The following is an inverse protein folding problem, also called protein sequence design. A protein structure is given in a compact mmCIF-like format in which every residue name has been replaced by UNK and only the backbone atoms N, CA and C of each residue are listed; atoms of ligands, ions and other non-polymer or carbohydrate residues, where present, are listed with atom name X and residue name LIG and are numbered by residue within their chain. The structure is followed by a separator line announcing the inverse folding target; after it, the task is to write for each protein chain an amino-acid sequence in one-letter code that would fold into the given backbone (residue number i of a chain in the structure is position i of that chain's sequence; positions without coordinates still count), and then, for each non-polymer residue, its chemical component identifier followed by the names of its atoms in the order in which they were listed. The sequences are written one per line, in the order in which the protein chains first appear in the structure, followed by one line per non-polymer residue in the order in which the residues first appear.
data_IF_011192350133
#
_entry.id   IF_011192350133
#
_cell.length_a   1.000
_cell.length_b   1.000
_cell.length_c   1.000
_cell.angle_alpha   90.00
_cell.angle_beta   90.00
_cell.angle_gamma   90.00
#
_symmetry.space_group_name_H-M   'P 1'
#
loop_
_entity.id
_entity.type
_entity.pdbx_description
1 polymer ?
#
# COMPACT_ATOMS: atom_id res chain seq x y z
N UNK A 1 16.34 9.98 3.48
CA UNK A 1 15.13 9.00 3.11
C UNK A 1 14.49 9.39 3.84
N UNK A 2 12.90 9.45 3.23
CA UNK A 2 11.47 9.42 3.85
C UNK A 2 11.08 8.67 4.71
N UNK A 3 10.29 9.11 5.67
CA UNK A 3 9.77 8.20 7.13
C UNK A 3 10.75 7.48 7.72
N UNK A 4 11.74 8.21 8.13
CA UNK A 4 13.27 7.81 8.94
C UNK A 4 12.47 8.30 10.50
N UNK A 5 11.40 9.42 10.28
CA UNK A 5 10.84 9.25 11.46
C UNK A 5 9.13 9.53 11.67
N UNK A 6 8.65 9.24 12.27
CA UNK A 6 7.04 9.08 12.65
C UNK A 6 6.86 10.51 12.44
N UNK A 7 5.63 11.33 11.44
CA UNK A 7 5.09 12.30 11.69
C UNK A 7 3.61 12.20 11.70
N UNK A 8 3.24 13.55 11.68
CA UNK A 8 1.41 13.98 11.92
C UNK A 8 1.17 14.63 10.61
N UNK A 9 -0.08 14.00 10.02
CA UNK A 9 -1.12 14.60 8.86
C UNK A 9 -1.60 15.40 9.70
N UNK A 10 -1.51 16.90 9.76
CA UNK A 10 -2.58 17.59 11.02
C UNK A 10 -3.26 18.84 9.75
N UNK A 11 -3.23 18.90 8.92
CA UNK A 11 -3.66 19.60 7.91
C UNK A 11 -4.88 18.57 6.67
N UNK A 12 -5.80 19.61 6.49
CA UNK A 12 -7.26 18.50 5.70
C UNK A 12 -6.52 18.47 4.51
N UNK A 13 -5.69 17.34 4.13
CA UNK A 13 -4.87 17.03 3.39
C UNK A 13 -4.19 15.76 2.95
N UNK A 14 -4.43 14.92 1.92
CA UNK A 14 -4.63 13.43 1.46
C UNK A 14 -5.44 12.88 2.25
N UNK A 15 -5.14 11.49 3.20
CA UNK A 15 -6.26 10.79 3.88
C UNK A 15 -6.77 11.43 4.93
N UNK A 16 -5.98 12.95 5.73
CA UNK A 16 -6.55 13.60 6.47
C UNK A 16 -7.56 14.57 6.02
N UNK A 17 -7.42 14.55 4.92
CA UNK A 17 -8.99 15.25 4.10
C UNK A 17 -9.91 14.65 4.45
N UNK A 18 -10.02 13.00 4.33
CA UNK A 18 -11.48 12.32 4.30
C UNK A 18 -12.15 12.68 5.75
N UNK A 19 -13.37 13.31 5.18
CA UNK A 19 -14.40 13.40 6.26
C UNK A 19 -14.21 14.53 7.38
N UNK A 20 -13.11 15.34 6.98
CA UNK A 20 -11.99 16.32 8.31
C UNK A 20 -13.15 17.07 9.00
N UNK A 21 -13.91 17.45 8.12
CA UNK A 21 -14.83 18.69 9.00
C UNK A 21 -15.62 17.96 10.51
N UNK A 22 -16.31 16.62 9.39
CA UNK A 22 -17.00 15.83 10.41
C UNK A 22 -16.69 15.50 11.64
N UNK A 23 -15.18 14.69 11.54
CA UNK A 23 -14.34 14.51 12.49
C UNK A 23 -13.88 15.90 13.59
N UNK A 24 -13.65 16.38 13.16
CA UNK A 24 -13.33 17.76 13.93
C UNK A 24 -14.75 18.04 14.84
N UNK A 25 -15.61 18.10 14.24
CA UNK A 25 -17.29 18.15 14.94
C UNK A 25 -17.29 16.76 15.91
N UNK A 26 -17.17 16.04 15.51
CA UNK A 26 -17.26 14.74 16.33
C UNK A 26 -16.07 14.97 17.57
N UNK A 27 -14.82 15.17 17.42
CA UNK A 27 -13.89 15.24 18.31
C UNK A 27 -13.47 15.85 19.25
N UNK A 28 -14.11 17.07 18.74
CA UNK A 28 -13.61 18.76 19.22
C UNK A 28 -12.17 19.11 19.11
N UNK A 29 -11.54 18.40 18.59
CA UNK A 29 -10.14 18.32 18.27
C UNK A 29 -9.40 18.98 16.44
N UNK A 30 -8.99 19.54 16.18
CA UNK A 30 -7.88 19.52 14.78
C UNK A 30 -7.85 17.89 14.68
N UNK A 31 -8.42 17.30 13.58
CA UNK A 31 -7.94 15.79 13.42
C UNK A 31 -6.87 15.74 12.90
N UNK A 32 -6.00 14.47 13.33
CA UNK A 32 -4.71 14.31 12.68
C UNK A 32 -4.46 12.99 12.81
N UNK A 33 -4.10 12.53 11.78
CA UNK A 33 -3.15 10.88 11.30
C UNK A 33 -1.73 10.66 11.87
N UNK A 34 -1.42 9.89 12.27
CA UNK A 34 0.02 9.43 12.47
C UNK A 34 0.45 8.82 11.63
N UNK A 35 1.87 8.99 10.71
CA UNK A 35 2.46 8.25 9.66
C UNK A 35 3.80 7.39 10.31
N UNK A 36 3.24 6.28 10.28
CA UNK A 36 4.47 5.78 10.87
C UNK A 36 5.52 5.83 10.49
N UNK A 37 6.47 5.43 10.99
CA UNK A 37 8.58 5.27 10.49
C UNK A 37 8.70 4.37 9.47
N UNK A 38 9.38 3.97 8.95
CA UNK A 38 10.06 2.86 8.14
C UNK A 38 11.27 2.45 8.78
N UNK A 39 11.07 1.04 8.65
CA UNK A 39 12.55 0.32 9.33
C UNK A 39 12.93 -0.95 8.56
N UNK A 40 14.24 -1.68 8.36
CA UNK A 40 14.55 -2.62 7.45
C UNK A 40 14.20 -3.75 8.58
N UNK A 41 13.18 -4.72 8.62
CA UNK A 41 12.81 -5.72 9.25
C UNK A 41 12.65 -6.82 8.87
N UNK A 42 12.05 -7.75 9.48
CA UNK A 42 11.48 -9.29 9.34
C UNK A 42 9.95 -9.33 9.54
N UNK A 43 9.13 -10.11 9.15
CA UNK A 43 7.95 -10.63 9.17
C UNK A 43 7.29 -10.13 10.87
N UNK A 44 8.07 -10.69 11.66
CA UNK A 44 7.68 -10.75 12.92
C UNK A 44 7.38 -9.38 13.40
N UNK A 45 8.08 -7.92 12.50
CA UNK A 45 8.31 -6.57 12.71
C UNK A 45 7.24 -6.25 12.02
N UNK A 46 6.57 -6.90 11.37
CA UNK A 46 5.16 -5.85 10.85
C UNK A 46 3.87 -6.28 11.75
N UNK A 47 3.86 -5.58 12.65
CA UNK A 47 2.93 -5.58 13.70
C UNK A 47 2.14 -4.21 14.05
N UNK A 48 1.23 -4.48 14.25
CA UNK A 48 0.06 -3.09 15.26
C UNK A 48 0.60 -2.66 16.06
N UNK A 49 0.38 -0.61 15.83
CA UNK A 49 0.72 -0.13 16.94
C UNK A 49 -0.56 0.88 17.65
N UNK A 50 -0.41 1.57 18.37
CA UNK A 50 -1.28 2.26 19.21
C UNK A 50 -1.98 3.26 18.57
N UNK A 51 -1.45 3.90 17.34
CA UNK A 51 -1.41 5.28 16.78
C UNK A 51 -2.61 5.39 15.88
N UNK A 52 -3.68 6.23 15.78
CA UNK A 52 -4.66 6.27 14.34
C UNK A 52 -3.86 6.44 13.62
N UNK A 53 -3.77 6.21 12.46
CA UNK A 53 -3.32 6.55 11.00
C UNK A 53 -4.30 6.62 9.75
N UNK A 54 -5.45 5.79 10.24
CA UNK A 54 -6.78 6.46 9.40
C UNK A 54 -8.13 6.72 10.18
N UNK A 55 -8.92 7.59 10.14
CA UNK A 55 -9.81 7.78 11.02
C UNK A 55 -11.07 8.18 9.94
N UNK A 56 -12.01 8.01 9.45
CA UNK A 56 -13.31 8.65 8.51
C UNK A 56 -14.85 8.37 9.85
N UNK A 57 -15.26 9.03 9.22
CA UNK A 57 -16.98 9.17 9.61
C UNK A 57 -17.76 8.52 8.47
N UNK A 58 -18.40 7.42 8.67
CA UNK A 58 -18.84 6.04 7.59
C UNK A 58 -20.17 7.21 7.24
N UNK A 59 -20.72 6.24 6.21
CA UNK A 59 -22.01 6.42 5.61
C UNK A 59 -23.20 6.63 6.76
N UNK A 60 -23.36 5.74 7.98
CA UNK A 60 -24.02 5.77 9.14
C UNK A 60 -23.80 6.86 10.16
N UNK A 61 -22.56 7.78 9.89
CA UNK A 61 -22.22 9.14 10.39
C UNK A 61 -21.67 8.24 11.53
N UNK A 62 -21.01 7.11 11.85
CA UNK A 62 -19.71 6.74 13.12
C UNK A 62 -18.68 7.30 12.72
N UNK A 63 -17.93 7.60 13.66
CA UNK A 63 -16.74 7.81 13.53
C UNK A 63 -16.18 6.24 13.90
N UNK A 64 -14.64 5.91 13.03
CA UNK A 64 -14.12 4.68 12.75
C UNK A 64 -13.04 5.27 12.66
N UNK A 65 -12.03 5.02 13.74
CA UNK A 65 -10.27 5.21 14.35
C UNK A 65 -9.75 3.90 14.21
N UNK A 66 -8.94 3.94 13.51
CA UNK A 66 -7.82 2.68 12.98
C UNK A 66 -6.60 2.86 13.18
N UNK A 67 -5.74 1.86 14.37
CA UNK A 67 -4.93 1.69 14.35
C UNK A 67 -4.14 1.12 13.74
N UNK A 68 -3.34 1.76 12.94
CA UNK A 68 -2.46 1.10 12.02
C UNK A 68 -0.83 0.43 12.34
N UNK A 69 -0.06 -0.25 11.42
CA UNK A 69 1.71 -0.71 11.76
C UNK A 69 2.03 0.32 13.20
N UNK A 70 2.91 -0.29 13.86
CA UNK A 70 3.99 0.55 14.89
C UNK A 70 4.90 0.96 13.65
N UNK A 71 5.31 0.19 12.72
CA UNK A 71 6.35 1.07 11.77
C UNK A 71 6.02 0.64 10.34
N UNK A 72 5.96 0.70 9.38
CA UNK A 72 6.17 0.55 8.36
C UNK A 72 7.69 -0.41 7.80
N UNK A 73 7.48 -1.15 7.13
CA UNK A 73 8.55 -2.25 7.07
C UNK A 73 9.26 -2.83 5.85
N UNK A 74 10.36 -2.78 5.90
CA UNK A 74 11.48 -3.25 4.32
C UNK A 74 11.44 -4.70 4.89
N UNK A 75 10.90 -5.22 4.10
CA UNK A 75 11.38 -6.58 4.58
C UNK A 75 12.49 -7.57 3.12
N UNK A 76 13.66 -8.25 3.67
CA UNK A 76 14.54 -8.56 3.29
C UNK A 76 14.20 -9.91 3.00
N UNK A 77 13.74 -10.91 1.69
CA UNK A 77 13.50 -12.38 1.93
C UNK A 77 13.90 -12.59 0.52
N UNK A 78 15.38 -13.45 0.85
CA UNK A 78 16.73 -13.99 0.26
C UNK A 78 15.84 -14.14 -1.66
N UNK A 79 14.76 -14.89 -1.65
CA UNK A 79 14.32 -15.41 -2.93
C UNK A 79 12.99 -14.58 -3.42
N UNK A 80 12.85 -13.49 -3.49
CA UNK A 80 11.79 -12.00 -3.66
C UNK A 80 12.50 -11.03 -3.75
N UNK A 81 12.02 -10.52 -4.44
CA UNK A 81 12.20 -8.83 -4.75
C UNK A 81 12.04 -8.41 -3.60
N UNK A 82 12.22 -6.93 -3.23
CA UNK A 82 12.48 -5.99 -2.38
C UNK A 82 10.84 -5.81 -1.87
N UNK A 83 10.28 -6.26 -0.76
CA UNK A 83 8.75 -5.54 -0.33
C UNK A 83 8.91 -4.81 0.62
N UNK A 84 7.95 -3.57 0.76
CA UNK A 84 7.56 -2.88 1.20
C UNK A 84 6.20 -2.77 2.24
N UNK A 85 5.69 -3.20 3.56
CA UNK A 85 4.88 -3.09 4.68
C UNK A 85 4.07 -2.15 4.79
N UNK A 86 3.24 -1.78 4.53
CA UNK A 86 2.74 0.01 4.97
C UNK A 86 1.60 -0.54 5.32
N UNK A 87 0.71 0.82 5.81
CA UNK A 87 -0.38 0.03 7.00
C UNK A 87 -1.87 0.99 5.29
N UNK A 88 -1.57 2.48 4.98
CA UNK A 88 -2.75 3.07 3.76
C UNK A 88 -2.56 2.77 2.54
N UNK A 89 -2.72 2.86 1.44
CA UNK A 89 -2.27 1.91 0.19
C UNK A 89 -1.74 3.06 -0.44
N UNK A 90 -1.99 4.67 -0.66
CA UNK A 90 -1.21 5.82 -1.02
C UNK A 90 0.12 5.83 -0.44
N UNK A 91 0.74 5.12 0.35
CA UNK A 91 2.04 5.41 0.48
C UNK A 91 2.78 4.17 -0.51
N UNK A 92 2.38 3.42 -1.10
CA UNK A 92 2.54 2.54 -2.46
C UNK A 92 3.17 3.78 -3.36
N UNK A 93 2.63 4.90 -3.76
CA UNK A 93 3.43 6.12 -4.91
C UNK A 93 4.85 6.34 -4.25
N UNK A 94 5.07 6.56 -3.33
CA UNK A 94 6.17 6.98 -2.73
C UNK A 94 7.21 5.62 -2.93
N UNK A 95 7.22 4.66 -2.66
CA UNK A 95 7.95 3.40 -2.53
C UNK A 95 7.98 3.40 -4.34
N UNK A 96 7.16 3.36 -4.85
CA UNK A 96 7.27 3.05 -6.49
C UNK A 96 8.40 4.24 -7.09
N UNK A 97 8.19 5.53 -6.45
CA UNK A 97 9.24 6.63 -7.25
C UNK A 97 10.58 6.59 -6.54
N UNK A 98 10.78 5.97 -5.47
CA UNK A 98 11.86 5.54 -4.35
C UNK A 98 12.77 4.05 -5.10
N UNK A 99 11.90 3.38 -5.68
CA UNK A 99 12.42 2.48 -6.65
C UNK A 99 13.42 2.23 -7.78
N UNK A 100 12.27 3.43 -8.09
CA UNK A 100 12.40 4.22 -9.67
C UNK A 100 13.46 4.84 -9.77
N UNK A 101 13.86 5.72 -8.51
CA UNK A 101 15.01 6.51 -8.00
C UNK A 101 16.24 5.74 -7.67
N UNK A 102 16.41 4.68 -7.28
CA UNK A 102 17.78 3.79 -6.45
C UNK A 102 17.59 2.66 -7.97
N UNK A 103 17.03 2.90 -9.05
CA UNK A 103 17.20 1.64 -10.04
C UNK A 103 16.93 0.65 -10.15
N UNK A 104 15.95 -0.14 -9.36
CA UNK A 104 15.27 -1.18 -8.73
C UNK A 104 13.92 -1.29 -9.73
N UNK A 105 13.12 -0.37 -10.26
CA UNK A 105 12.08 -0.06 -10.66
C UNK A 105 12.96 0.84 -12.45
N UNK A 106 12.41 0.40 -13.44
CA UNK A 106 12.22 1.04 -14.62
C UNK A 106 10.71 1.91 -15.09
N UNK A 107 10.72 3.41 -15.38
CA UNK A 107 9.27 4.01 -15.74
C UNK A 107 9.42 3.53 -17.28
N UNK A 108 8.50 3.53 -18.20
CA UNK A 108 7.02 2.79 -17.28
C UNK A 108 7.19 1.53 -17.75
N UNK A 109 6.14 1.47 -16.13
CA UNK A 109 6.17 -0.53 -15.44
C UNK A 109 4.84 -0.47 -15.89
N UNK A 110 4.56 -2.04 -15.74
CA UNK A 110 3.16 -2.76 -15.29
C UNK A 110 2.62 -2.80 -14.01
N UNK A 111 1.81 -2.15 -13.78
CA UNK A 111 1.58 -2.24 -12.09
C UNK A 111 0.44 -3.70 -12.17
N UNK A 112 0.36 -4.60 -11.54
CA UNK A 112 -0.22 -5.30 -11.05
C UNK A 112 -1.06 -4.88 -9.93
N UNK A 113 -2.34 -4.69 -9.90
CA UNK A 113 -2.86 -4.15 -8.36
C UNK A 113 -3.87 -5.58 -8.11
N UNK A 114 -4.03 -6.17 -6.58
CA UNK A 114 -4.83 -6.71 -6.27
C UNK A 114 -5.84 -6.34 -4.86
N UNK A 115 -6.52 -6.17 -4.87
CA UNK A 115 -7.49 -5.15 -3.84
C UNK A 115 -8.87 -5.35 -4.08
N UNK A 116 -9.02 -5.19 -3.10
CA UNK A 116 -11.35 -4.94 -3.31
C UNK A 116 -11.43 -4.07 -3.70
N UNK A 117 -10.41 -2.88 -3.89
CA UNK A 117 -11.12 -1.45 -4.01
C UNK A 117 -10.27 -1.13 -5.86
N UNK A 118 -10.79 0.21 -6.17
CA UNK A 118 -9.66 0.53 -7.84
C UNK A 118 -8.71 1.26 -7.69
N UNK A 119 -8.60 2.28 -6.22
CA UNK A 119 -7.75 3.19 -6.39
C UNK A 119 -7.89 4.10 -7.23
N UNK A 120 -9.19 4.08 -8.29
CA UNK A 120 -8.72 5.31 -9.37
C UNK A 120 -9.61 6.55 -9.00
N UNK A 121 -10.06 6.81 -8.10
CA UNK A 121 -10.71 8.21 -8.11
C UNK A 121 -9.98 8.85 -8.27
N UNK A 122 -10.94 10.28 -8.68
CA UNK A 122 -9.88 11.35 -9.68
C UNK A 122 -8.84 12.14 -8.31
N UNK A 123 -7.80 12.51 -9.30
CA UNK A 123 -6.52 13.11 -8.22
C UNK A 123 -6.43 14.19 -9.34
N UNK A 124 -7.08 15.54 -8.34
CA UNK A 124 -6.83 16.80 -9.51
C UNK A 124 -6.01 17.65 -8.96
N UNK A 125 -4.80 17.06 -8.47
CA UNK A 125 -3.18 17.84 -8.02
C UNK A 125 -2.27 16.85 -9.24
N UNK A 126 -1.51 17.48 -9.53
CA UNK A 126 -0.58 17.31 -11.39
C UNK A 126 0.53 16.89 -10.27
N UNK A 127 0.23 15.42 -10.80
CA UNK A 127 2.04 14.75 -10.27
C UNK A 127 2.57 15.17 -11.67
N UNK A 128 4.21 16.38 -11.09
CA UNK A 128 4.82 16.34 -12.31
C UNK A 128 6.28 14.86 -11.73
N UNK A 129 5.99 13.88 -12.75
CA UNK A 129 6.97 12.48 -13.41
C UNK A 129 8.05 13.69 -12.94
N UNK A 130 8.77 13.92 -13.55
CA UNK A 130 10.23 14.56 -14.01
C UNK A 130 10.78 15.02 -12.66
N UNK A 131 10.14 15.84 -12.02
CA UNK A 131 10.58 16.12 -10.73
C UNK A 131 10.74 14.87 -9.71
N UNK A 132 9.49 14.34 -9.72
CA UNK A 132 9.47 12.82 -8.50
C UNK A 132 10.47 12.02 -9.09
N UNK A 133 10.68 11.91 -9.96
CA UNK A 133 12.38 11.14 -10.20
C UNK A 133 13.87 11.29 -9.67
N UNK A 134 13.55 12.90 -10.00
CA UNK A 134 14.93 13.93 -9.44
C UNK A 134 15.27 13.95 -7.83
N UNK A 135 13.60 13.59 -7.35
CA UNK A 135 13.50 14.77 -5.67
C UNK A 135 12.34 13.67 -4.88
N UNK A 136 13.03 12.79 -4.14
CA UNK A 136 11.91 12.01 -3.22
C UNK A 136 11.45 12.88 -2.28
N UNK A 137 11.82 13.94 -1.78
CA UNK A 137 11.27 14.65 -0.71
C UNK A 137 9.70 15.09 -1.50
N UNK A 138 9.84 16.20 -2.66
CA UNK A 138 8.58 15.78 -3.79
C UNK A 138 7.50 14.80 -4.06
N UNK A 139 8.12 13.68 -3.97
CA UNK A 139 7.18 12.12 -4.16
C UNK A 139 6.55 12.10 -3.14
N UNK A 140 7.14 11.85 -2.25
CA UNK A 140 6.61 11.84 -0.24
C UNK A 140 5.39 12.74 -0.70
N UNK A 141 5.84 14.15 -0.27
CA UNK A 141 4.76 15.39 -0.26
C UNK A 141 3.87 15.25 -1.25
N UNK A 142 4.06 14.94 -2.78
CA UNK A 142 2.63 14.21 -3.26
C UNK A 142 1.80 12.69 -2.64
N UNK A 143 2.62 12.16 -2.21
CA UNK A 143 1.87 10.93 -1.51
C UNK A 143 1.27 11.32 -0.51
N UNK A 144 1.67 12.72 0.56
CA UNK A 144 0.91 12.24 2.03
C UNK A 144 0.19 13.27 1.98
N UNK A 145 -0.03 14.66 1.09
CA UNK A 145 -0.57 16.09 0.99
C UNK A 145 -1.40 15.87 -0.35
N UNK A 146 -0.89 15.28 -1.35
CA UNK A 146 -1.81 15.47 -2.72
C UNK A 146 -2.76 13.79 -3.13
N UNK A 147 -2.30 12.98 -2.31
CA UNK A 147 -3.17 11.34 -2.30
C UNK A 147 -4.06 11.28 -1.03
N UNK A 148 -4.98 10.79 -1.72
CA UNK A 148 -5.50 9.51 -0.51
C UNK A 148 -5.50 8.05 -0.80
N UNK A 149 -6.02 7.51 0.13
CA UNK A 149 -6.39 5.80 -0.25
C UNK A 149 -6.62 5.88 -1.87
N UNK A 150 -7.61 6.25 -2.44
CA UNK A 150 -8.18 5.77 -3.38
C UNK A 150 -7.86 6.77 -4.50
N UNK A 151 -7.27 7.69 -4.65
CA UNK A 151 -6.23 7.99 -5.93
C UNK A 151 -5.17 8.26 -6.24
N UNK A 152 -4.71 7.67 -5.23
CA UNK A 152 -2.41 7.79 -5.66
C UNK A 152 -2.41 7.13 -6.89
N UNK A 153 -3.06 5.98 -7.65
CA UNK A 153 -2.44 5.61 -8.69
C UNK A 153 -2.86 6.23 -10.08
N UNK A 154 -4.08 7.19 -10.09
CA UNK A 154 -4.64 7.82 -11.02
C UNK A 154 -3.21 8.98 -11.72
N UNK A 155 -3.04 9.38 -10.89
CA UNK A 155 -1.81 10.64 -11.45
C UNK A 155 -0.80 9.63 -12.10
N UNK A 156 -0.24 8.39 -12.07
CA UNK A 156 0.18 7.71 -12.84
C UNK A 156 0.07 6.87 -13.84
N UNK A 157 -0.81 6.85 -13.99
CA UNK A 157 -1.71 6.87 -15.36
C UNK A 157 -1.48 8.14 -16.33
N UNK A 158 -2.17 8.56 -15.61
CA UNK A 158 -1.88 10.32 -16.37
C UNK A 158 -1.14 10.94 -16.94
N UNK A 159 0.41 10.50 -16.22
CA UNK A 159 1.39 10.83 -16.59
C UNK A 159 2.46 9.55 -17.39
N UNK A 160 1.76 8.18 -18.19
CA UNK A 160 2.38 7.34 -18.41
C UNK A 160 3.80 6.55 -17.39
N UNK A 161 4.13 7.01 -16.27
CA UNK A 161 4.32 6.11 -15.30
C UNK A 161 4.25 4.87 -15.30
N UNK A 162 2.70 4.44 -15.16
CA UNK A 162 2.38 3.16 -15.17
C UNK A 162 1.76 3.23 -16.66
N UNK A 163 2.46 1.81 -17.56
CA UNK A 163 2.25 1.94 -18.81
C UNK A 163 0.63 0.98 -19.14
N UNK A 164 0.81 0.06 -18.31
CA UNK A 164 -0.83 -1.02 -17.98
C UNK A 164 -0.54 -1.05 -16.54
N UNK A 165 -1.68 -1.47 -16.52
CA UNK A 165 -2.60 -1.85 -15.02
C UNK A 165 -3.05 -3.37 -15.13
N UNK A 166 -2.72 -4.03 -14.31
CA UNK A 166 -3.94 -5.10 -14.38
C UNK A 166 -4.38 -5.34 -12.89
N UNK A 167 -5.93 -5.02 -13.14
CA UNK A 167 -6.25 -5.38 -11.69
C UNK A 167 -6.94 -7.11 -11.45
N UNK A 168 -6.79 -6.79 -9.99
CA UNK A 168 -7.35 -8.37 -9.81
C UNK A 168 -8.23 -8.15 -8.60
N UNK A 169 -9.58 -7.66 -8.68
CA UNK A 169 -10.10 -7.30 -7.96
C UNK A 169 -11.66 -8.30 -8.07
N UNK A 170 -11.62 -9.55 -8.62
CA UNK A 170 -12.79 -10.57 -8.46
C UNK A 170 -12.30 -12.17 -9.06
N UNK A 171 -13.41 -12.79 -8.60
CA UNK A 171 -12.44 -13.91 -9.11
C UNK A 171 -12.29 -14.81 -10.71
N UNK A 172 -12.87 -14.70 -11.70
CA UNK A 172 -12.21 -13.90 -13.13
C UNK A 172 -11.00 -13.77 -13.06
N UNK A 173 -10.77 -12.69 -12.66
CA UNK A 173 -9.50 -11.94 -12.94
C UNK A 173 -8.27 -12.74 -12.58
N UNK A 174 -9.00 -13.05 -11.19
CA UNK A 174 -7.49 -13.82 -10.62
C UNK A 174 -7.48 -15.25 -10.90
N UNK A 175 -8.48 -15.87 -11.69
CA UNK A 175 -8.31 -17.37 -12.58
C UNK A 175 -7.68 -17.05 -13.51
N UNK A 176 -8.14 -15.88 -14.59
CA UNK A 176 -7.32 -15.35 -16.05
C UNK A 176 -5.86 -14.94 -15.42
N UNK A 177 -5.66 -14.63 -14.41
CA UNK A 177 -3.87 -14.54 -14.15
C UNK A 177 -3.44 -15.10 -13.35
N UNK A 178 -3.81 -16.54 -12.78
CA UNK A 178 -3.22 -16.92 -12.25
C UNK A 178 -1.81 -17.48 -12.50
N UNK A 179 -1.69 -17.94 -13.46
CA UNK A 179 -0.78 -18.53 -14.10
C UNK A 179 0.58 -17.16 -15.20
N UNK A 180 0.31 -16.16 -14.72
CA UNK A 180 0.82 -15.04 -15.27
C UNK A 180 2.25 -14.54 -14.86
N UNK A 181 3.41 -14.56 -15.86
CA UNK A 181 4.55 -13.90 -15.41
C UNK A 181 5.16 -12.76 -15.97
N UNK A 182 4.98 -11.75 -14.97
CA UNK A 182 4.95 -10.66 -15.22
C UNK A 182 6.13 -10.14 -15.92
N UNK A 183 6.33 -8.84 -16.43
CA UNK A 183 8.05 -8.93 -17.16
C UNK A 183 8.57 -8.35 -16.37
N UNK A 184 9.97 -8.12 -16.25
CA UNK A 184 11.28 -7.85 -15.14
C UNK A 184 11.10 -6.05 -14.86
N UNK A 185 9.94 -5.43 -15.49
CA UNK A 185 9.70 -4.07 -14.98
C UNK A 185 7.95 -3.76 -14.75
N UNK A 186 7.94 -4.50 -13.62
CA UNK A 186 6.37 -4.89 -12.93
C UNK A 186 6.46 -4.74 -11.27
N UNK A 187 5.35 -4.22 -10.99
CA UNK A 187 4.71 -4.09 -9.77
C UNK A 187 3.94 -4.73 -9.44
N UNK A 188 4.24 -5.63 -8.07
CA UNK A 188 2.94 -6.02 -7.85
C UNK A 188 2.49 -5.14 -6.23
N UNK A 189 1.50 -4.75 -6.46
CA UNK A 189 0.60 -3.51 -5.57
C UNK A 189 -0.45 -4.67 -4.81
N UNK A 190 -0.45 -4.97 -3.74
CA UNK A 190 -1.38 -6.11 -3.20
C UNK A 190 -2.00 -4.80 -1.56
N UNK A 191 -3.17 -4.93 -1.83
CA UNK A 191 -4.01 -4.19 -0.37
C UNK A 191 -4.44 -6.11 -0.15
N UNK A 192 -4.36 -5.53 1.38
CA UNK A 192 -4.58 -7.18 1.70
C UNK A 192 -6.19 -7.38 2.26
N UNK A 193 -6.60 -6.37 2.04
CA UNK A 193 -8.21 -6.48 2.13
C UNK A 193 -9.35 -6.97 0.82
N UNK A 194 -7.91 -7.91 0.29
CA UNK A 194 -8.36 -9.09 -0.82
C UNK A 194 -9.04 -10.06 0.16
N UNK A 195 -8.36 -9.89 0.99
CA UNK A 195 -9.17 -11.03 2.35
C UNK A 195 -9.92 -10.18 3.24
N UNK A 196 -10.90 -9.46 3.07
CA UNK A 196 -12.29 -8.84 4.12
C UNK A 196 -13.16 -9.97 3.62
N UNK A 197 -13.76 -9.92 4.46
CA UNK A 197 -15.33 -11.08 4.35
C UNK A 197 -16.13 -10.69 3.46
N UNK A 198 -16.04 -9.13 2.68
CA UNK A 198 -16.35 -8.38 2.00
C UNK A 198 -16.04 -9.44 0.30
N UNK A 199 -15.55 -10.10 0.17
CA UNK A 199 -14.17 -10.64 -0.61
C UNK A 199 -14.50 -12.65 -0.24
N UNK A 200 -14.91 -12.95 0.35
CA UNK A 200 -15.13 -14.57 0.38
C UNK A 200 -15.82 -15.16 -0.13
N UNK A 201 -16.69 -14.53 -1.62
CA UNK A 201 -16.97 -15.21 -2.36
C UNK A 201 -15.46 -15.86 -3.26
N UNK A 202 -14.88 -15.07 -3.27
CA UNK A 202 -13.59 -15.96 -3.91
C UNK A 202 -12.72 -16.80 -2.83
N UNK A 203 -12.64 -18.05 -3.41
CA UNK A 203 -12.03 -18.69 -2.75
C UNK A 203 -10.31 -18.19 -2.23
N UNK A 204 -10.31 -18.45 -0.81
CA UNK A 204 -8.76 -17.56 -0.21
C UNK A 204 -7.39 -18.43 -0.78
N UNK A 205 -7.69 -19.74 -1.09
CA UNK A 205 -6.90 -20.47 -1.76
C UNK A 205 -6.14 -19.96 -3.47
N UNK A 206 -7.60 -19.48 -4.16
CA UNK A 206 -7.13 -19.07 -5.24
C UNK A 206 -6.32 -17.69 -5.12
N UNK A 207 -6.81 -16.65 -4.34
CA UNK A 207 -6.27 -15.68 -4.28
C UNK A 207 -4.45 -15.94 -3.66
N UNK A 208 -4.13 -16.88 -2.86
CA UNK A 208 -3.10 -16.62 -2.13
C UNK A 208 -2.07 -17.97 -3.21
N UNK A 209 -2.68 -19.04 -4.01
CA UNK A 209 -1.74 -18.94 -5.24
C UNK A 209 -1.66 -18.47 -6.46
N UNK A 210 -2.36 -17.36 -6.41
CA UNK A 210 -2.54 -16.00 -7.49
C UNK A 210 -1.25 -15.42 -7.19
N UNK A 211 -1.26 -14.70 -5.91
CA UNK A 211 -0.12 -14.15 -5.26
C UNK A 211 1.23 -14.83 -5.03
N UNK A 212 1.59 -16.27 -4.90
CA UNK A 212 2.44 -16.51 -5.01
C UNK A 212 3.24 -16.79 -6.25
N UNK A 213 2.20 -17.10 -7.07
CA UNK A 213 2.83 -17.07 -8.57
C UNK A 213 3.80 -15.83 -9.04
N UNK A 214 2.55 -14.44 -9.05
CA UNK A 214 3.42 -13.22 -9.21
C UNK A 214 4.91 -12.81 -8.73
N UNK A 215 4.15 -12.80 -7.10
CA UNK A 215 5.69 -12.54 -6.33
C UNK A 215 6.85 -12.40 -6.69
N UNK A 216 7.68 -13.83 -6.95
CA UNK A 216 8.83 -13.91 -7.21
C UNK A 216 9.42 -13.50 -8.85
N UNK A 217 7.96 -12.84 -9.27
CA UNK A 217 8.09 -12.34 -10.47
C UNK A 217 8.46 -10.79 -11.18
N UNK A 218 8.09 -10.35 -10.08
CA UNK A 218 7.90 -8.55 -10.19
C UNK A 218 9.11 -7.68 -9.57
N UNK A 219 9.64 -6.68 -9.89
CA UNK A 219 10.92 -5.76 -9.65
C UNK A 219 10.41 -5.49 -8.23
N UNK A 220 9.39 -5.51 -7.86
CA UNK A 220 9.12 -4.45 -6.30
C UNK A 220 7.74 -4.93 -5.76
N UNK A 221 7.25 -5.19 -4.52
CA UNK A 221 5.73 -5.67 -4.20
C UNK A 221 5.67 -4.35 -3.04
N UNK A 222 4.33 -3.94 -3.38
CA UNK A 222 4.14 -3.02 -1.73
C UNK A 222 2.82 -3.47 -1.55
N UNK A 223 2.48 -3.61 -0.02
CA UNK A 223 1.56 -4.25 0.73
C UNK A 223 0.78 -3.17 1.54
N UNK A 224 -0.41 -2.91 1.20
CA UNK A 224 -0.84 -2.20 2.14
C UNK A 224 -1.99 -3.23 3.20
N UNK A 225 -1.43 -2.74 4.48
CA UNK A 225 -2.36 -3.58 5.84
C UNK A 225 -3.80 -3.10 6.15
N UNK A 226 -4.16 -1.90 5.44
CA UNK A 226 -5.46 -1.39 5.02
C UNK A 226 -6.36 -1.40 6.08
N UNK A 227 -5.84 -1.03 7.38
CA UNK A 227 -6.59 -1.30 8.90
C UNK A 227 -8.08 -0.41 9.00
N UNK A 228 -8.38 -0.08 7.99
CA UNK A 228 -9.71 0.84 7.88
C UNK A 228 -10.75 -0.42 7.51
N UNK A 229 -10.66 -1.20 6.05
CA UNK A 229 -11.36 -2.61 5.47
C UNK A 229 -11.30 -3.98 5.86
N UNK A 230 -10.26 -4.34 6.37
CA UNK A 230 -9.67 -5.72 7.37
C UNK A 230 -9.19 -5.34 8.57
N UNK A 231 -9.49 -6.55 9.64
CA UNK A 231 -9.41 -6.07 10.96
C UNK A 231 -7.66 -6.77 10.83
N UNK A 232 -7.03 -5.98 11.89
CA UNK A 232 -6.03 -6.28 12.58
C UNK A 232 -5.37 -7.79 12.60
N UNK A 233 -5.93 -8.45 13.08
CA UNK A 233 -5.78 -9.83 13.50
C UNK A 233 -5.76 -10.61 12.21
N UNK A 234 -7.14 -10.62 11.34
CA UNK A 234 -6.94 -11.18 10.23
C UNK A 234 -5.84 -10.63 8.95
N UNK A 235 -5.78 -9.36 9.15
CA UNK A 235 -4.56 -8.50 7.90
C UNK A 235 -2.99 -10.01 8.43
N UNK A 236 -2.87 -9.58 9.65
CA UNK A 236 -1.65 -10.34 9.83
C UNK A 236 -1.46 -11.83 9.59
N UNK A 237 -2.39 -12.65 10.13
CA UNK A 237 -2.78 -13.66 9.74
C UNK A 237 -2.71 -14.39 8.11
N UNK A 238 -3.44 -13.84 7.43
CA UNK A 238 -3.30 -13.32 5.97
C UNK A 238 -1.93 -13.42 5.77
N UNK A 239 -1.54 -12.46 6.20
CA UNK A 239 0.01 -11.80 5.40
C UNK A 239 1.30 -12.97 5.58
N UNK A 240 1.07 -13.39 7.10
CA UNK A 240 1.99 -14.49 7.43
C UNK A 240 1.25 -15.96 6.45
N UNK A 241 0.30 -15.98 6.04
CA UNK A 241 -0.24 -17.06 5.39
C UNK A 241 0.37 -17.12 3.48
N UNK A 242 0.11 -15.79 3.20
CA UNK A 242 1.10 -15.73 1.82
C UNK A 242 2.36 -16.00 1.98
N UNK A 243 3.34 -15.38 2.94
CA UNK A 243 4.50 -15.70 3.59
C UNK A 243 4.85 -17.03 3.82
N UNK A 244 4.02 -18.05 4.35
CA UNK A 244 4.49 -19.61 4.61
C UNK A 244 4.82 -19.83 3.10
N UNK A 245 6.32 -21.05 3.68
CA UNK A 245 7.29 -21.78 2.42
C UNK A 245 7.83 -20.25 1.46
N UNK A 246 8.51 -19.68 1.55
CA UNK A 246 9.31 -18.65 1.35
C UNK A 246 10.23 -18.67 2.34
N UNK A 247 11.49 -19.06 1.96
CA UNK A 247 12.60 -18.93 3.18
C UNK A 247 12.64 -17.51 4.16
N UNK A 248 12.07 -17.22 5.00
CA UNK A 248 12.37 -16.39 5.51
C UNK A 248 13.95 -16.18 6.40
N UNK A 249 14.29 -15.70 5.62
CA UNK A 249 15.97 -15.79 6.74
C UNK A 249 16.01 -14.62 7.37
N UNK A 250 16.24 -14.55 8.66
CA UNK A 250 16.65 -13.67 9.55
C UNK A 250 17.84 -13.02 9.33
N UNK A 251 18.43 -11.81 9.01
CA UNK A 251 19.52 -10.99 8.38
C UNK A 251 20.52 -11.39 9.57
N UNK A 252 21.60 -11.87 8.99
CA UNK A 252 22.62 -12.25 9.86
C UNK A 252 23.59 -10.92 9.64
N UNK A 253 23.61 -9.98 10.87
CA UNK A 253 23.99 -8.78 11.19
C UNK A 253 25.66 -9.36 10.76
N UNK A 254 26.04 -8.78 8.90
CA UNK A 254 27.55 -8.73 9.16
C UNK A 254 28.03 -7.21 9.37
#
# INVERSE_FOLDING_TARGET
MQYKHEFHLEKESGNNALSYKKRKEILKKNPSLTIPKIINGTLEDVQYGEHIVFEEVDENGNLQSCKGLKNFVRLDISSLPPIIVFDNHNHALYFWYEALHLGHLQSPFELIHMDEHSDLWENKNPLDHEKAMKNLKYAWEFTNYQCNVGNYIEPLLKNNTIKTMIRLENEFEIEKYKNYIPPKKSVFNLDIDIFAPEMDFIPERKKIDCIKNILPNVSLVTIAMSPYFISPGLALRKLHRIFTNFDLQVPRNR
#
